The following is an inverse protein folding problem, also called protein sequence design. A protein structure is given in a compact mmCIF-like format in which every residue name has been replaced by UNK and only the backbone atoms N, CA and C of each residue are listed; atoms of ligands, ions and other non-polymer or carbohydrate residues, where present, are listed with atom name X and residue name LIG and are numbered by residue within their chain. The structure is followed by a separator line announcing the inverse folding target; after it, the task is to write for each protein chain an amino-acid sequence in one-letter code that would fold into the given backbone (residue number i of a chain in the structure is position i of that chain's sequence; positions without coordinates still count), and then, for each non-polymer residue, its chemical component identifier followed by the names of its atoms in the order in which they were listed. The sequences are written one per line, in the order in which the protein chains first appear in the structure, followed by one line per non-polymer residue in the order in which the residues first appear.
data_IF_938970341026
#
_entry.id   IF_938970341026
#
_cell.length_a   1.000
_cell.length_b   1.000
_cell.length_c   1.000
_cell.angle_alpha   90.00
_cell.angle_beta   90.00
_cell.angle_gamma   90.00
#
_symmetry.space_group_name_H-M   'P 1'
#
loop_
_entity.id
_entity.type
_entity.pdbx_description
1 polymer ?
#
# COMPACT_ATOMS: atom_id res chain seq x y z
N UNK A 1 9.45 -1.89 -19.33
CA UNK A 1 7.85 -2.69 -19.43
C UNK A 1 7.80 -2.53 -17.10
N UNK A 2 7.07 -1.20 -16.96
CA UNK A 2 6.64 -1.60 -15.29
C UNK A 2 5.87 -2.26 -15.39
N UNK A 3 6.15 -3.28 -14.13
CA UNK A 3 5.00 -4.52 -14.16
C UNK A 3 3.67 -3.90 -13.19
N UNK A 4 2.74 -4.77 -13.75
CA UNK A 4 1.42 -4.22 -12.49
C UNK A 4 1.48 -5.67 -11.73
N UNK A 5 1.69 -5.51 -10.29
CA UNK A 5 1.02 -6.56 -9.27
C UNK A 5 0.08 -6.46 -8.94
N UNK A 6 -0.56 -7.47 -8.95
CA UNK A 6 -2.65 -7.26 -8.23
C UNK A 6 -2.05 -8.85 -7.48
N UNK A 7 -2.39 -8.39 -5.83
CA UNK A 7 -2.45 -9.86 -4.59
C UNK A 7 -3.79 -9.16 -3.90
N UNK A 8 -4.46 -10.26 -4.15
CA UNK A 8 -5.94 -10.74 -4.20
C UNK A 8 -5.93 -11.75 -2.69
N UNK A 9 -5.83 -10.93 -1.65
CA UNK A 9 -6.35 -11.68 -0.19
C UNK A 9 -6.87 -11.57 0.88
N UNK A 10 -6.87 -12.48 2.05
CA UNK A 10 -7.48 -12.49 2.89
C UNK A 10 -6.61 -12.95 4.43
N UNK A 11 -6.59 -11.95 5.42
CA UNK A 11 -5.69 -12.38 6.45
C UNK A 11 -4.25 -12.61 6.62
N UNK A 12 -3.51 -12.35 5.54
CA UNK A 12 -2.34 -12.84 5.13
C UNK A 12 -1.27 -11.80 4.99
N UNK A 13 -0.22 -12.59 5.19
CA UNK A 13 1.31 -11.29 5.50
C UNK A 13 2.29 -11.56 4.10
N UNK A 14 3.30 -10.73 3.92
CA UNK A 14 4.04 -10.90 3.04
C UNK A 14 4.68 -9.75 2.55
N UNK A 15 6.00 -9.78 2.05
CA UNK A 15 6.99 -9.05 1.67
C UNK A 15 6.68 -8.99 0.01
N UNK A 16 6.81 -8.01 -0.86
CA UNK A 16 6.75 -7.33 -1.98
C UNK A 16 7.66 -6.90 -2.57
N UNK A 17 8.13 -7.01 -3.87
CA UNK A 17 9.42 -6.18 -4.23
C UNK A 17 8.14 -4.97 -5.44
N UNK A 18 8.36 -3.86 -5.25
CA UNK A 18 7.09 -3.10 -5.98
C UNK A 18 8.29 -3.05 -7.66
N UNK A 19 9.14 -2.65 -7.61
CA UNK A 19 10.11 -2.36 -8.61
C UNK A 19 9.50 -1.12 -9.85
N UNK A 20 9.67 -0.20 -9.28
CA UNK A 20 9.22 0.80 -9.95
C UNK A 20 7.58 0.49 -10.72
N UNK A 21 7.11 -0.16 -10.34
CA UNK A 21 5.70 -0.63 -10.49
C UNK A 21 4.44 0.07 -10.33
N UNK A 22 3.08 -0.69 -10.54
CA UNK A 22 2.19 -0.47 -9.63
C UNK A 22 1.74 -1.49 -9.18
N UNK A 23 1.51 -1.92 -8.11
CA UNK A 23 1.21 -2.95 -6.96
C UNK A 23 -0.74 -2.35 -6.42
N UNK A 24 -1.37 -3.29 -6.94
CA UNK A 24 -2.54 -3.29 -6.40
C UNK A 24 -3.01 -4.52 -5.19
N UNK A 25 -3.57 -4.01 -4.04
CA UNK A 25 -3.55 -4.83 -2.92
C UNK A 25 -5.00 -4.88 -2.43
N UNK A 26 -5.90 -6.50 -3.00
CA UNK A 26 -7.05 -6.33 -2.75
C UNK A 26 -7.68 -6.91 -1.56
N UNK A 27 -8.63 -6.95 -0.60
CA UNK A 27 -8.93 -7.59 0.34
C UNK A 27 -8.85 -7.42 2.13
N UNK A 28 -8.80 -8.30 3.02
CA UNK A 28 -9.22 -7.74 4.21
C UNK A 28 -7.99 -8.04 5.07
N UNK A 29 -7.96 -7.33 6.13
CA UNK A 29 -6.93 -7.67 6.98
C UNK A 29 -5.58 -8.41 7.14
N UNK A 30 -4.87 -7.83 5.79
CA UNK A 30 -3.70 -8.39 5.09
C UNK A 30 -2.39 -7.53 5.98
N UNK A 31 -1.22 -7.98 6.11
CA UNK A 31 0.38 -7.32 6.48
C UNK A 31 0.51 -7.04 5.29
N UNK A 32 0.95 -6.24 4.61
CA UNK A 32 2.04 -6.14 3.27
C UNK A 32 3.52 -5.62 3.81
N UNK A 33 4.59 -6.04 3.55
CA UNK A 33 5.63 -4.65 3.17
C UNK A 33 6.43 -5.00 2.10
N UNK A 34 6.23 -3.60 1.39
CA UNK A 34 6.45 -3.44 0.16
C UNK A 34 7.79 -2.36 -0.01
N UNK A 35 8.68 -3.20 -0.46
CA UNK A 35 10.56 -2.62 -0.01
C UNK A 35 10.58 -1.79 -1.71
N UNK A 36 11.25 -1.22 -1.97
CA UNK A 36 11.42 -0.48 -3.10
C UNK A 36 11.10 0.73 -3.27
N UNK A 37 10.72 1.07 -4.48
CA UNK A 37 10.07 2.26 -5.07
C UNK A 37 8.93 1.89 -5.99
N UNK A 38 7.81 2.19 -5.44
CA UNK A 38 6.28 2.30 -6.29
C UNK A 38 6.23 3.44 -6.90
N UNK A 39 5.44 3.17 -8.06
CA UNK A 39 5.25 4.69 -8.73
C UNK A 39 3.49 4.55 -8.22
N UNK A 40 2.76 3.23 -8.10
CA UNK A 40 1.80 3.63 -7.91
C UNK A 40 1.20 2.38 -6.68
N UNK A 41 0.36 2.41 -5.34
CA UNK A 41 0.09 1.32 -4.14
C UNK A 41 -1.04 1.89 -4.68
N UNK A 42 -2.03 1.36 -4.29
CA UNK A 42 -3.18 1.11 -4.62
C UNK A 42 -4.08 -0.10 -3.48
N UNK A 43 -4.43 -0.02 -2.59
CA UNK A 43 -4.96 -0.48 -1.28
C UNK A 43 -6.42 -0.45 -1.21
N UNK A 44 -6.82 -2.13 -1.80
CA UNK A 44 -8.64 -1.99 -1.85
C UNK A 44 -9.44 -2.76 -0.75
N UNK A 45 -10.23 -2.44 0.25
CA UNK A 45 -10.88 -3.31 1.02
C UNK A 45 -10.59 -3.20 2.35
N UNK A 46 -10.44 -3.65 3.79
CA UNK A 46 -10.69 -3.32 5.17
C UNK A 46 -9.31 -3.42 6.46
N UNK A 47 -9.27 -3.13 6.91
CA UNK A 47 -8.50 -3.68 8.06
C UNK A 47 -6.70 -3.95 7.69
N UNK A 48 -6.81 -3.22 6.21
CA UNK A 48 -5.18 -3.80 5.71
C UNK A 48 -3.95 -2.97 6.52
N UNK A 49 -2.84 -3.39 6.94
CA UNK A 49 -1.79 -2.87 7.38
C UNK A 49 -0.69 -2.80 6.17
N UNK A 50 -0.24 -2.04 5.28
CA UNK A 50 0.73 -1.46 4.49
C UNK A 50 1.92 -1.06 4.80
N UNK A 51 3.30 -1.11 4.81
CA UNK A 51 4.32 -0.84 5.14
C UNK A 51 5.19 -0.98 3.68
N UNK A 52 5.43 0.59 3.34
CA UNK A 52 6.09 0.57 1.91
C UNK A 52 7.41 1.42 2.38
N UNK A 53 8.04 1.35 1.41
CA UNK A 53 9.40 1.84 1.56
C UNK A 53 9.53 3.44 0.90
N UNK A 54 9.44 3.26 -0.37
CA UNK A 54 8.96 4.66 -0.90
C UNK A 54 7.80 4.98 -2.16
N UNK A 55 7.16 5.58 -2.04
CA UNK A 55 5.99 5.89 -3.24
C UNK A 55 5.48 6.56 -3.98
N UNK A 56 5.18 7.34 -4.81
CA UNK A 56 4.95 8.50 -6.03
C UNK A 56 3.20 8.89 -5.49
N UNK A 57 2.45 7.56 -5.81
CA UNK A 57 1.04 7.69 -5.04
C UNK A 57 0.71 6.65 -4.37
N UNK A 58 -0.26 6.57 -3.52
CA UNK A 58 -0.97 5.90 -2.55
C UNK A 58 -2.46 6.19 -2.54
N UNK A 59 -3.10 5.17 -3.12
CA UNK A 59 -4.70 5.05 -3.23
C UNK A 59 -5.24 4.08 -2.20
N UNK A 60 -6.18 4.47 -1.28
CA UNK A 60 -6.46 3.82 -0.48
C UNK A 60 -8.12 3.81 -0.60
N UNK A 61 -8.58 2.65 -0.93
CA UNK A 61 -10.45 2.14 -0.97
C UNK A 61 -10.75 1.98 0.00
N UNK A 62 -11.91 1.93 0.66
CA UNK A 62 -12.44 1.16 1.94
C UNK A 62 -12.31 1.66 3.27
N UNK A 63 -12.01 0.69 4.28
CA UNK A 63 -12.41 0.99 5.62
C UNK A 63 -11.21 0.43 6.99
N UNK A 64 -10.95 1.38 7.70
CA UNK A 64 -9.71 0.49 9.03
C UNK A 64 -8.04 0.54 8.06
N UNK A 65 -7.94 0.98 7.40
CA UNK A 65 -6.61 0.72 6.49
C UNK A 65 -5.36 1.48 7.14
N UNK A 66 -4.71 0.92 7.46
CA UNK A 66 -3.22 1.73 7.59
C UNK A 66 -2.40 1.27 7.21
N UNK A 67 -1.79 2.68 6.75
CA UNK A 67 -0.71 2.44 5.68
C UNK A 67 0.68 3.39 5.89
N UNK A 68 1.77 2.50 6.23
CA UNK A 68 3.21 3.21 6.63
C UNK A 68 4.32 3.39 5.55
N UNK A 69 4.78 4.87 5.28
CA UNK A 69 5.87 5.07 4.13
C UNK A 69 6.75 5.31 5.00
N UNK A 70 7.86 5.06 4.15
CA UNK A 70 9.37 5.43 5.18
C UNK A 70 10.30 6.70 4.54
N UNK A 71 9.70 7.28 2.80
CA UNK A 71 10.38 8.28 2.21
C UNK A 71 9.67 8.77 1.53
N UNK A 72 9.76 9.85 -0.05
CA UNK A 72 9.73 9.78 -0.36
C UNK A 72 8.07 11.02 -0.22
N UNK A 73 7.74 11.45 -1.39
CA UNK A 73 6.40 12.38 -1.06
C UNK A 73 5.18 12.17 -1.54
N UNK A 74 4.47 10.93 -1.26
CA UNK A 74 3.38 10.56 -1.83
C UNK A 74 2.25 11.28 -2.24
N UNK A 75 1.70 11.43 -3.49
CA UNK A 75 -0.19 11.45 -3.17
C UNK A 75 -0.79 10.99 -3.00
N UNK A 76 -1.44 11.12 -1.82
CA UNK A 76 -2.39 10.25 -0.57
C UNK A 76 -3.85 10.19 -1.01
N UNK A 77 -4.54 9.35 -1.88
CA UNK A 77 -5.97 9.93 -2.04
C UNK A 77 -6.83 8.44 -1.09
N UNK A 78 -7.58 8.81 -0.56
CA UNK A 78 -8.18 8.25 0.96
C UNK A 78 -9.92 8.06 0.59
N UNK A 79 -10.20 6.91 0.37
CA UNK A 79 -11.81 7.00 -0.20
C UNK A 79 -12.15 5.74 1.04
N UNK A 80 -13.17 5.93 1.54
CA UNK A 80 -13.74 5.43 2.68
C UNK A 80 -13.19 5.59 4.33
N UNK A 81 -13.52 4.97 5.13
CA UNK A 81 -13.28 5.84 6.71
C UNK A 81 -12.77 5.09 7.75
N UNK A 82 -12.16 5.73 8.36
CA UNK A 82 -10.69 5.84 9.12
C UNK A 82 -9.39 5.32 8.62
N UNK A 83 -8.86 5.34 7.48
CA UNK A 83 -7.83 5.24 6.72
C UNK A 83 -6.96 6.00 7.46
N UNK A 84 -5.94 5.43 8.26
CA UNK A 84 -4.37 6.45 8.74
C UNK A 84 -3.29 5.93 7.71
N UNK A 85 -3.07 7.02 7.32
CA UNK A 85 -1.99 7.39 6.35
C UNK A 85 -0.83 7.86 7.16
N UNK A 86 0.62 7.12 7.88
CA UNK A 86 1.81 8.14 8.41
C UNK A 86 3.01 7.67 7.83
N UNK A 87 3.83 8.92 7.72
CA UNK A 87 5.10 9.07 7.52
C UNK A 87 6.07 8.03 8.43
N UNK A 88 6.70 7.26 8.69
CA UNK A 88 7.95 6.69 9.85
C UNK A 88 9.28 6.37 8.91
N UNK A 89 10.15 7.80 9.61
CA UNK A 89 11.43 8.43 9.14
C UNK A 89 12.58 7.14 9.55
N UNK A 90 13.36 6.36 9.24
CA UNK A 90 14.15 5.71 9.66
C UNK A 90 15.30 6.42 10.00
#
# INVERSE_FOLDING_TARGET
MHGHLIMINAGTTGTIDCNNGTLELDGGNNTYTVTGHCLRLDIRGSANKVTVDSADTIGIIGDDNLVTYRGGAPTINRTGNNNIVSQRNR
#
